data_IF_501382001113
#
_entry.id   IF_501382001113
#
_cell.length_a   1.000
_cell.length_b   1.000
_cell.length_c   1.000
_cell.angle_alpha   90.00
_cell.angle_beta   90.00
_cell.angle_gamma   90.00
#
_symmetry.space_group_name_H-M   'P 1'
#
loop_
_entity.id
_entity.type
_entity.pdbx_description
1 polymer ?
#
# COMPACT_ATOMS: atom_id res chain seq x y z
N UNK A 1 21.65 -14.48 -6.72
CA UNK A 1 20.62 -14.33 -8.18
C UNK A 1 19.41 -15.26 -7.99
N UNK A 2 18.29 -14.24 -8.13
CA UNK A 2 16.88 -15.25 -7.75
C UNK A 2 16.87 -16.06 -9.46
N UNK A 3 16.32 -16.90 -9.02
CA UNK A 3 16.37 -18.32 -10.08
C UNK A 3 14.83 -17.79 -11.10
N UNK A 4 15.37 -17.44 -12.33
CA UNK A 4 14.37 -17.30 -12.73
C UNK A 4 12.95 -17.70 -13.16
N UNK A 5 13.07 -19.38 -12.66
CA UNK A 5 12.38 -19.76 -12.88
C UNK A 5 11.21 -20.12 -11.80
N UNK A 6 11.74 -18.91 -10.46
CA UNK A 6 10.90 -19.01 -9.08
C UNK A 6 9.32 -18.12 -9.69
N UNK A 7 10.08 -16.73 -10.24
CA UNK A 7 9.07 -15.60 -10.90
C UNK A 7 7.64 -16.40 -11.93
N UNK A 8 8.03 -17.28 -12.62
CA UNK A 8 6.52 -17.34 -13.28
C UNK A 8 5.77 -18.32 -12.34
N UNK A 9 6.30 -19.47 -11.29
CA UNK A 9 5.52 -20.35 -10.36
C UNK A 9 4.78 -19.23 -9.26
N UNK A 10 5.63 -18.13 -8.83
CA UNK A 10 4.93 -17.18 -8.21
C UNK A 10 3.57 -16.45 -8.88
N UNK A 11 4.43 -15.91 -9.88
CA UNK A 11 2.83 -15.46 -10.44
C UNK A 11 1.76 -16.32 -10.75
N UNK A 12 1.65 -17.37 -11.39
CA UNK A 12 0.68 -17.91 -10.89
C UNK A 12 -0.07 -18.35 -10.04
N UNK A 13 0.50 -18.41 -8.59
CA UNK A 13 -0.18 -18.19 -7.45
C UNK A 13 -0.39 -17.13 -6.84
N UNK A 14 -0.27 -16.09 -7.38
CA UNK A 14 -0.52 -14.59 -7.23
C UNK A 14 -1.55 -14.24 -7.84
N UNK A 15 -1.37 -14.64 -9.20
CA UNK A 15 -2.65 -14.68 -10.32
C UNK A 15 -4.19 -15.43 -9.30
N UNK A 16 -3.53 -16.38 -9.13
CA UNK A 16 -4.67 -17.31 -8.91
C UNK A 16 -5.90 -16.69 -6.90
N UNK A 17 -5.12 -16.00 -7.00
CA UNK A 17 -5.02 -15.36 -5.71
C UNK A 17 -5.99 -13.46 -5.60
N UNK A 18 -5.73 -13.13 -6.72
CA UNK A 18 -5.59 -11.64 -6.81
C UNK A 18 -6.99 -11.46 -7.45
N UNK A 19 -7.43 -12.82 -9.00
CA UNK A 19 -8.41 -12.76 -9.71
C UNK A 19 -9.05 -14.06 -9.69
N UNK A 20 -8.29 -15.19 -9.29
CA UNK A 20 -8.92 -16.38 -9.23
C UNK A 20 -10.68 -16.60 -8.76
N UNK A 21 -10.85 -15.30 -7.88
CA UNK A 21 -12.52 -16.09 -7.32
C UNK A 21 -13.35 -14.60 -7.76
N UNK A 22 -14.15 -14.83 -7.72
CA UNK A 22 -15.65 -13.46 -7.96
C UNK A 22 -15.36 -12.50 -6.79
N UNK A 23 -15.11 -12.56 -5.95
CA UNK A 23 -14.62 -11.80 -4.88
C UNK A 23 -14.07 -10.42 -4.81
N UNK A 24 -12.69 -11.32 -5.65
CA UNK A 24 -11.44 -10.68 -5.90
C UNK A 24 -11.77 -9.56 -6.79
N UNK A 25 -12.11 -10.10 -8.11
CA UNK A 25 -12.38 -9.21 -8.95
C UNK A 25 -13.98 -8.30 -8.52
N UNK A 26 -14.71 -8.37 -8.07
CA UNK A 26 -15.60 -7.63 -7.33
C UNK A 26 -15.19 -6.37 -6.77
N UNK A 27 -13.61 -6.84 -5.95
CA UNK A 27 -13.35 -5.60 -4.80
C UNK A 27 -12.12 -5.18 -5.96
N UNK A 28 -11.74 -5.60 -7.37
CA UNK A 28 -11.18 -5.06 -7.94
C UNK A 28 -11.53 -3.79 -8.56
N UNK A 29 -12.88 -4.12 -9.08
CA UNK A 29 -13.64 -3.13 -9.70
C UNK A 29 -14.77 -2.24 -8.56
N UNK A 30 -14.73 -2.37 -7.55
CA UNK A 30 -15.03 -1.20 -6.59
C UNK A 30 -13.95 0.15 -6.09
N UNK A 31 -13.33 0.08 -6.34
CA UNK A 31 -12.29 1.58 -6.30
C UNK A 31 -13.04 2.26 -8.04
N UNK A 32 -12.58 1.85 -9.12
CA UNK A 32 -12.58 2.45 -10.37
C UNK A 32 -14.55 2.78 -10.48
N UNK A 33 -15.69 2.00 -9.88
CA UNK A 33 -16.73 2.31 -10.04
C UNK A 33 -17.16 2.93 -8.95
N UNK A 34 -16.77 3.17 -7.67
CA UNK A 34 -16.95 4.70 -6.45
C UNK A 34 -16.24 5.50 -7.29
N UNK A 35 -15.14 5.66 -7.90
CA UNK A 35 -14.76 6.95 -9.14
C UNK A 35 -15.49 7.73 -9.74
N UNK A 36 -16.04 6.67 -10.77
CA UNK A 36 -16.51 7.08 -11.84
C UNK A 36 -18.09 7.62 -11.15
N UNK A 37 -18.87 6.70 -9.92
CA UNK A 37 -19.66 7.14 -9.38
C UNK A 37 -19.91 9.09 -9.15
N UNK A 38 -18.85 9.11 -8.47
CA UNK A 38 -18.19 10.32 -7.65
C UNK A 38 -17.97 11.38 -8.49
N UNK A 39 -17.71 11.22 -9.47
CA UNK A 39 -17.34 11.87 -10.84
C UNK A 39 -18.30 12.12 -12.13
N UNK A 40 -19.08 10.93 -11.97
CA UNK A 40 -20.34 11.35 -12.66
C UNK A 40 -21.87 12.78 -11.98
N UNK A 41 -21.55 12.11 -10.29
CA UNK A 41 -21.85 12.84 -9.49
C UNK A 41 -22.27 13.81 -8.84
N UNK A 42 -20.91 14.62 -8.58
CA UNK A 42 -20.48 15.61 -8.36
C UNK A 42 -19.55 16.19 -9.70
N UNK A 43 -18.10 16.05 -9.43
CA UNK A 43 -17.46 16.79 -10.43
C UNK A 43 -15.86 15.33 -10.74
N UNK A 44 -15.51 15.78 -11.44
CA UNK A 44 -14.17 15.42 -11.96
C UNK A 44 -12.97 15.66 -10.98
N UNK A 45 -13.09 16.68 -10.35
CA UNK A 45 -12.12 17.35 -9.05
C UNK A 45 -12.17 16.18 -7.83
N UNK A 46 -13.29 16.36 -7.59
CA UNK A 46 -13.83 15.47 -6.47
C UNK A 46 -13.27 14.47 -6.61
N UNK A 47 -13.63 13.45 -7.67
CA UNK A 47 -13.29 12.38 -7.91
C UNK A 47 -11.70 12.11 -8.20
N UNK A 48 -11.13 13.14 -8.70
CA UNK A 48 -9.30 13.18 -8.49
C UNK A 48 -8.91 13.25 -6.96
N UNK A 49 -9.52 13.68 -6.20
CA UNK A 49 -8.97 13.94 -5.16
C UNK A 49 -9.32 12.60 -4.03
N UNK A 50 -10.68 11.74 -4.13
CA UNK A 50 -11.16 10.38 -3.91
C UNK A 50 -9.85 9.53 -4.44
N UNK A 51 -9.78 9.59 -5.83
CA UNK A 51 -8.84 8.45 -5.90
C UNK A 51 -7.76 8.16 -5.70
N UNK A 52 -6.76 9.91 -5.91
CA UNK A 52 -5.16 9.80 -4.98
C UNK A 52 -5.48 9.57 -3.82
N UNK A 53 -6.34 9.50 -3.03
CA UNK A 53 -6.50 9.72 -1.66
C UNK A 53 -6.63 7.83 -1.13
N UNK A 54 -7.22 7.25 -2.30
CA UNK A 54 -7.83 5.56 -1.90
C UNK A 54 -6.15 4.75 -3.11
N UNK A 55 -6.08 5.73 -3.47
CA UNK A 55 -5.01 4.39 -4.82
C UNK A 55 -4.18 3.72 -4.20
N UNK A 56 -3.58 4.28 -3.07
CA UNK A 56 -2.79 3.30 -1.97
C UNK A 56 -3.28 2.40 -1.31
N UNK A 57 -4.22 2.37 -1.20
CA UNK A 57 -4.90 1.26 -0.06
C UNK A 57 -5.33 0.13 -1.40
N UNK A 58 -5.40 0.37 -2.75
CA UNK A 58 -4.69 -0.63 -3.79
C UNK A 58 -3.56 -1.90 -3.30
N UNK A 59 -2.44 -1.46 -2.50
CA UNK A 59 -1.67 -1.92 -2.46
C UNK A 59 -1.75 -2.92 -1.14
N UNK A 60 -2.40 -1.81 -0.24
CA UNK A 60 -2.85 -3.08 1.15
C UNK A 60 -3.74 -4.07 0.90
N UNK A 61 -5.06 -3.88 0.24
CA UNK A 61 -5.60 -5.01 -0.02
C UNK A 61 -5.11 -6.06 -0.36
N UNK A 62 -4.42 -5.63 -1.61
CA UNK A 62 -3.48 -6.74 -2.69
C UNK A 62 -2.71 -7.49 -1.38
N UNK A 63 -1.75 -6.93 -0.49
CA UNK A 63 -1.19 -7.70 0.63
C UNK A 63 -1.36 -7.92 1.60
N UNK A 64 -2.70 -7.66 2.16
CA UNK A 64 -3.41 -9.10 2.96
C UNK A 64 -2.47 -10.42 2.67
N UNK A 65 -2.42 -10.90 3.96
CA UNK A 65 -2.03 -12.58 4.38
C UNK A 65 -0.73 -12.83 3.04
N UNK A 66 -0.26 -12.17 2.98
CA UNK A 66 1.36 -12.16 1.69
C UNK A 66 1.69 -13.35 2.43
N UNK A 67 2.42 -13.49 3.37
CA UNK A 67 3.41 -14.43 4.19
C UNK A 67 2.52 -15.29 5.33
N UNK A 68 1.51 -15.50 5.82
CA UNK A 68 1.21 -16.08 6.71
C UNK A 68 0.13 -17.48 6.25
N UNK A 69 -0.32 -16.64 5.05
CA UNK A 69 -0.87 -18.18 4.47
C UNK A 69 -0.87 -19.20 3.78
N UNK A 70 1.06 -18.79 3.62
CA UNK A 70 1.91 -19.32 2.56
C UNK A 70 2.36 -20.21 3.89
N UNK A 71 2.49 -19.52 5.09
CA UNK A 71 3.29 -20.66 6.17
C UNK A 71 2.62 -21.62 7.11
N UNK A 72 1.17 -21.30 7.06
CA UNK A 72 0.44 -21.82 7.71
C UNK A 72 -0.44 -23.42 6.25
N UNK A 73 -0.32 -22.90 5.82
CA UNK A 73 -1.46 -23.90 4.39
C UNK A 73 -0.40 -24.78 4.29
N UNK A 74 1.08 -25.77 4.84
CA UNK A 74 1.57 -26.59 4.27
C UNK A 74 2.37 -26.38 2.63
N UNK A 75 2.08 -25.38 2.16
CA UNK A 75 2.83 -24.72 0.88
C UNK A 75 4.24 -25.03 0.94
N UNK A 76 4.87 -24.70 2.61
CA UNK A 76 5.97 -24.91 2.75
C UNK A 76 6.76 -26.28 2.88
N UNK A 77 6.00 -27.08 2.93
CA UNK A 77 6.91 -28.54 3.01
C UNK A 77 6.82 -28.56 1.22
N UNK A 78 6.06 -28.51 0.37
CA UNK A 78 6.29 -28.31 -1.11
C UNK A 78 7.45 -27.85 -1.80
N UNK A 79 6.97 -26.17 -1.18
CA UNK A 79 8.66 -25.51 -1.72
C UNK A 79 10.04 -25.66 -0.53
N UNK A 80 9.78 -26.35 0.32
CA UNK A 80 10.87 -27.11 0.69
C UNK A 80 11.61 -28.29 0.43
N UNK A 81 10.97 -29.10 -0.49
CA UNK A 81 11.23 -30.54 -1.07
C UNK A 81 11.46 -29.87 -2.41
N UNK A 82 11.42 -28.98 -2.69
CA UNK A 82 11.86 -28.01 -4.13
C UNK A 82 13.19 -27.96 -4.61
N UNK A 83 13.67 -28.25 -3.10
CA UNK A 83 15.38 -27.14 -2.75
C UNK A 83 15.61 -26.42 -2.17
N UNK A 84 14.97 -25.73 -0.82
CA UNK A 84 14.94 -25.82 0.17
C UNK A 84 15.40 -24.10 -0.21
N UNK A 85 14.31 -23.42 -0.97
CA UNK A 85 14.55 -22.05 -1.17
C UNK A 85 13.18 -21.39 -0.71
N UNK A 86 13.12 -21.48 0.08
CA UNK A 86 11.41 -21.05 0.60
C UNK A 86 11.28 -19.46 1.25
N UNK A 87 13.11 -18.85 1.27
CA UNK A 87 13.06 -17.33 1.64
C UNK A 87 13.05 -16.29 -0.07
N UNK A 88 13.22 -17.40 -0.99
CA UNK A 88 13.96 -16.76 -2.56
C UNK A 88 12.20 -16.67 -2.69
N UNK A 89 11.51 -17.64 -2.48
CA UNK A 89 9.91 -17.69 -2.79
C UNK A 89 9.29 -16.69 -2.18
N UNK A 90 9.40 -16.55 -0.81
CA UNK A 90 8.43 -15.04 -0.20
C UNK A 90 8.67 -14.04 -1.03
N UNK A 91 10.37 -13.50 -1.00
CA UNK A 91 10.76 -12.31 -1.46
C UNK A 91 10.40 -12.26 -2.93
N UNK A 92 10.30 -13.38 -3.64
CA UNK A 92 9.82 -12.69 -5.02
C UNK A 92 8.15 -12.90 -5.17
N UNK A 93 7.34 -13.21 -4.00
CA UNK A 93 5.86 -13.50 -3.83
C UNK A 93 5.34 -11.97 -3.28
N UNK A 94 6.26 -11.22 -2.30
CA UNK A 94 6.27 -9.66 -2.22
C UNK A 94 6.31 -8.63 -3.13
N UNK A 95 7.62 -8.59 -4.45
CA UNK A 95 7.95 -8.35 -5.35
C UNK A 95 6.52 -8.14 -6.35
N UNK A 96 6.40 -9.48 -6.53
CA UNK A 96 5.22 -9.92 -7.38
C UNK A 96 3.95 -9.17 -7.48
N UNK A 97 3.27 -9.36 -6.02
CA UNK A 97 2.46 -8.75 -5.26
C UNK A 97 2.98 -7.01 -5.65
N UNK A 98 3.84 -6.57 -5.48
CA UNK A 98 3.78 -4.91 -5.11
C UNK A 98 3.87 -4.84 -6.93
N UNK A 99 4.23 -5.63 -7.57
CA UNK A 99 4.60 -4.95 -9.15
C UNK A 99 2.86 -5.17 -9.88
N UNK A 100 2.46 -6.33 -9.62
CA UNK A 100 0.95 -6.38 -9.79
C UNK A 100 -0.11 -5.20 -9.61
N UNK A 101 -0.06 -4.82 -7.79
CA UNK A 101 -0.17 -4.10 -7.64
C UNK A 101 -0.42 -2.54 -8.78
N UNK A 102 1.10 -2.40 -9.21
CA UNK A 102 1.56 -1.27 -9.24
C UNK A 102 1.25 -1.34 -10.82
N UNK A 103 1.06 -2.08 -11.99
CA UNK A 103 0.44 -2.57 -12.81
C UNK A 103 -1.11 -1.89 -13.04
N UNK A 104 -1.80 -2.49 -12.11
CA UNK A 104 -3.02 -2.23 -12.02
C UNK A 104 -3.73 -0.87 -11.43
N UNK A 105 -2.52 -0.54 -10.76
CA UNK A 105 -2.71 1.20 -10.36
C UNK A 105 -2.58 2.36 -11.29
N UNK A 106 -1.78 1.73 -12.13
CA UNK A 106 -1.18 2.49 -13.79
C UNK A 106 -2.27 2.70 -14.51
N UNK A 107 -3.03 1.59 -15.01
CA UNK A 107 -3.75 0.81 -15.62
C UNK A 107 -5.12 1.74 -15.41
N UNK A 108 -5.24 1.85 -13.76
CA UNK A 108 -6.22 2.57 -13.22
C UNK A 108 -6.02 4.44 -13.49
N UNK A 109 -5.26 4.92 -13.07
CA UNK A 109 -4.24 6.14 -13.34
C UNK A 109 -4.54 6.32 -14.89
N UNK A 110 -3.98 5.70 -16.18
CA UNK A 110 -4.03 5.95 -17.09
C UNK A 110 -5.55 5.95 -17.55
N UNK A 111 -6.44 5.58 -17.25
CA UNK A 111 -8.22 5.15 -17.45
C UNK A 111 -8.57 6.40 -17.27
N UNK A 112 -8.34 6.85 -15.78
CA UNK A 112 -8.31 8.13 -15.24
C UNK A 112 -7.60 9.53 -15.83
N UNK A 113 -6.56 9.36 -16.22
CA UNK A 113 -5.93 10.34 -16.70
C UNK A 113 -6.25 10.33 -18.51
N UNK A 114 -7.17 9.27 -19.64
CA UNK A 114 -7.82 9.65 -20.48
C UNK A 114 -9.15 10.55 -20.34
N UNK A 115 -10.29 10.25 -19.47
CA UNK A 115 -11.23 10.88 -18.72
C UNK A 115 -10.95 12.29 -18.38
N UNK A 116 -10.01 12.77 -17.71
CA UNK A 116 -9.69 13.78 -17.58
C UNK A 116 -8.92 14.65 -18.91
N UNK A 117 -8.53 14.06 -19.77
CA UNK A 117 -7.97 14.68 -20.97
C UNK A 117 -9.75 14.94 -22.17
N UNK A 118 -10.29 13.92 -22.45
CA UNK A 118 -11.32 14.02 -22.53
C UNK A 118 -12.30 14.81 -22.50
N UNK A 119 -12.41 15.42 -20.62
CA UNK A 119 -13.24 16.33 -20.52
C UNK A 119 -12.51 17.98 -20.05
N UNK A 120 -11.06 17.71 -20.76
CA UNK A 120 -10.17 19.21 -20.67
C UNK A 120 -9.79 19.58 -19.10
N UNK A 121 -9.57 18.27 -18.44
CA UNK A 121 -9.45 18.63 -16.87
C UNK A 121 -8.47 17.69 -16.48
N UNK A 122 -7.64 17.59 -17.19
CA UNK A 122 -6.08 17.00 -16.85
C UNK A 122 -5.19 17.82 -16.21
N UNK A 123 -4.90 17.38 -15.26
CA UNK A 123 -3.55 18.52 -14.86
C UNK A 123 -2.25 17.61 -14.61
N UNK A 124 -1.20 18.16 -15.13
CA UNK A 124 0.24 17.49 -15.24
C UNK A 124 1.19 17.31 -13.47
N UNK A 125 0.08 17.76 -12.62
CA UNK A 125 0.31 18.26 -11.27
C UNK A 125 -0.10 16.64 -10.99
N UNK A 126 -1.58 15.74 -11.51
CA UNK A 126 -1.35 14.53 -11.37
C UNK A 126 -0.40 13.08 -11.36
N UNK A 127 0.05 13.62 -12.00
CA UNK A 127 1.69 12.28 -12.65
C UNK A 127 2.24 12.47 -11.22
N UNK A 128 2.61 13.82 -10.50
CA UNK A 128 3.36 13.38 -9.25
C UNK A 128 2.58 13.12 -8.34
N UNK A 129 1.54 13.34 -8.33
CA UNK A 129 0.59 12.29 -7.33
C UNK A 129 0.85 11.19 -7.29
N UNK A 130 0.38 10.42 -8.65
CA UNK A 130 0.11 8.83 -8.56
C UNK A 130 2.03 8.17 -8.55
N UNK A 131 2.99 9.30 -8.53
CA UNK A 131 4.20 8.79 -8.15
C UNK A 131 4.32 8.72 -6.57
N UNK A 132 3.81 9.46 -5.72
CA UNK A 132 3.60 9.43 -4.50
C UNK A 132 2.38 8.67 -4.15
N UNK A 133 1.52 8.53 -4.33
CA UNK A 133 0.17 7.47 -4.14
C UNK A 133 1.60 5.92 -4.13
N UNK A 134 2.05 5.95 -5.67
CA UNK A 134 2.88 4.79 -5.41
C UNK A 134 3.94 4.28 -4.72
N UNK A 135 4.46 5.60 -3.87
CA UNK A 135 5.35 5.22 -2.99
C UNK A 135 4.56 5.19 -1.88
N UNK A 136 3.38 5.29 -1.21
CA UNK A 136 2.62 5.05 0.07
C UNK A 136 2.25 3.46 -0.50
N UNK A 137 1.90 3.12 -1.44
CA UNK A 137 0.97 2.17 -2.16
C UNK A 137 2.43 0.98 -1.71
N UNK A 138 3.46 1.01 -2.30
CA UNK A 138 4.72 0.02 -2.11
C UNK A 138 4.88 0.43 -0.11
N UNK A 139 4.84 1.30 0.37
CA UNK A 139 4.68 1.04 1.73
C UNK A 139 3.64 0.51 2.94
N UNK A 140 2.56 0.39 2.17
CA UNK A 140 1.45 -0.66 2.67
C UNK A 140 1.77 -1.91 2.25
N UNK A 141 2.69 -2.13 1.13
CA UNK A 141 2.63 -3.83 1.04
C UNK A 141 4.28 -3.91 2.03
N UNK A 142 5.16 -3.58 1.91
CA UNK A 142 5.92 -3.51 3.10
C UNK A 142 5.43 -3.63 4.69
N UNK A 143 4.74 -2.81 5.01
CA UNK A 143 3.88 -2.30 6.34
C UNK A 143 3.23 -3.66 6.63
N UNK A 144 2.71 -4.27 5.64
CA UNK A 144 1.34 -5.93 5.54
C UNK A 144 2.00 -6.95 5.63
N UNK A 145 3.40 -6.79 4.88
CA UNK A 145 4.00 -7.68 4.80
C UNK A 145 4.77 -8.26 6.60
N UNK A 146 5.45 -6.79 7.23
CA UNK A 146 5.39 -7.25 8.53
C UNK A 146 4.46 -7.53 9.29
N UNK A 147 3.53 -6.99 9.41
CA UNK A 147 2.43 -7.11 9.90
C UNK A 147 2.10 -8.59 10.00
N UNK A 148 2.12 -9.39 8.85
CA UNK A 148 1.39 -10.50 8.41
C UNK A 148 2.01 -11.38 9.36
N UNK A 149 3.45 -11.31 9.61
CA UNK A 149 4.25 -12.33 10.80
C UNK A 149 3.42 -12.46 12.05
N UNK A 150 2.75 -11.45 12.66
CA UNK A 150 1.98 -11.42 14.00
C UNK A 150 0.49 -11.78 13.80
N UNK A 151 0.08 -11.17 12.81
CA UNK A 151 -1.23 -11.37 12.73
C UNK A 151 -2.14 -12.33 11.80
N UNK A 152 -3.18 -13.00 11.95
CA UNK A 152 -3.23 -13.97 11.54
C UNK A 152 -5.01 -13.55 10.20
N UNK A 153 -5.19 -14.04 9.43
CA UNK A 153 -6.06 -14.28 8.40
C UNK A 153 -6.86 -12.46 8.12
N UNK A 154 -6.04 -12.53 7.51
CA UNK A 154 -6.51 -10.92 7.02
C UNK A 154 -6.11 -9.49 8.12
N UNK A 155 -6.21 -10.42 9.56
CA UNK A 155 -6.24 -8.87 10.52
C UNK A 155 -5.30 -8.02 10.41
N UNK A 156 -4.02 -8.14 9.40
CA UNK A 156 -2.66 -7.38 9.22
C UNK A 156 -3.54 -5.94 8.63
N UNK A 157 -4.71 -6.28 7.20
CA UNK A 157 -5.23 -4.79 7.05
C UNK A 157 -6.28 -4.35 7.79
N UNK A 158 -6.84 -5.63 8.58
CA UNK A 158 -8.06 -4.81 9.51
C UNK A 158 -7.27 -3.91 10.53
N UNK A 159 -6.17 -4.28 10.94
CA UNK A 159 -5.57 -3.80 11.93
C UNK A 159 -4.78 -2.20 11.56
N UNK A 160 -4.84 -2.27 10.13
CA UNK A 160 -3.95 -1.21 9.37
C UNK A 160 -5.42 0.27 9.49
N UNK A 161 -6.54 -0.68 8.60
CA UNK A 161 -7.46 0.08 8.30
C UNK A 161 -8.32 0.67 9.94
N UNK A 162 -8.33 -0.61 10.65
CA UNK A 162 -8.49 0.32 12.61
C UNK A 162 -8.08 1.24 12.90
N UNK A 163 -6.19 1.36 12.69
CA UNK A 163 -5.69 2.46 12.91
C UNK A 163 -6.15 3.71 12.76
N UNK A 164 -6.10 3.55 10.91
CA UNK A 164 -6.00 5.04 10.47
C UNK A 164 -7.73 5.24 11.00
N UNK A 165 -8.47 4.66 11.00
CA UNK A 165 -10.20 5.19 11.55
C UNK A 165 -9.90 5.21 12.59
N UNK A 166 -9.77 5.07 13.85
CA UNK A 166 -8.69 5.64 15.03
C UNK A 166 -8.56 7.14 15.12
N UNK A 167 -7.74 7.09 14.70
CA UNK A 167 -6.69 7.81 14.05
C UNK A 167 -7.32 9.39 13.41
N UNK A 168 -8.01 9.09 12.59
CA UNK A 168 -9.40 10.14 11.47
C UNK A 168 -10.38 10.66 12.65
N UNK A 169 -10.90 9.94 13.81
CA UNK A 169 -11.25 10.07 15.03
C UNK A 169 -11.14 11.05 15.62
N UNK A 170 -10.14 10.94 15.95
CA UNK A 170 -9.02 11.34 16.98
C UNK A 170 -8.68 12.78 16.11
N UNK A 171 -8.30 12.83 15.08
CA UNK A 171 -8.03 14.24 14.52
C UNK A 171 -9.08 14.76 14.80
N UNK A 172 -10.39 14.21 13.83
CA UNK A 172 -12.17 14.89 14.28
C UNK A 172 -12.40 15.92 15.34
N UNK A 173 -12.10 14.83 16.55
CA UNK A 173 -12.38 15.07 17.88
C UNK A 173 -11.11 16.32 18.37
N UNK A 174 -9.92 16.16 17.70
CA UNK A 174 -9.20 17.48 17.90
C UNK A 174 -9.23 18.70 17.11
N UNK A 175 -10.24 19.05 16.71
CA UNK A 175 -10.32 19.77 15.53
C UNK A 175 -10.63 21.21 16.22
N UNK A 176 -9.94 21.81 17.07
CA UNK A 176 -9.94 22.94 17.88
C UNK A 176 -10.43 24.13 17.17
N UNK A 177 -10.97 25.32 17.53
CA UNK A 177 -10.85 26.74 16.58
C UNK A 177 -9.71 27.61 16.67
N UNK A 178 -8.73 27.00 17.27
CA UNK A 178 -7.26 27.64 17.57
C UNK A 178 -6.14 26.90 17.03
N UNK A 179 -5.73 27.16 15.35
CA UNK A 179 -4.87 26.13 14.85
C UNK A 179 -4.64 24.54 14.78
N UNK A 180 -5.43 24.09 14.12
CA UNK A 180 -5.02 22.72 14.49
C UNK A 180 -4.21 22.12 13.80
N UNK A 181 -3.56 20.96 14.25
CA UNK A 181 -2.60 19.73 13.64
C UNK A 181 -3.33 19.82 12.10
N UNK A 182 -4.27 20.19 11.61
CA UNK A 182 -5.11 20.06 9.94
C UNK A 182 -4.41 21.48 9.36
N UNK A 183 -4.00 22.62 9.85
CA UNK A 183 -4.30 23.99 9.66
C UNK A 183 -2.14 23.98 9.17
N UNK A 184 -1.21 23.09 10.54
CA UNK A 184 -0.40 22.40 10.44
C UNK A 184 0.04 22.20 9.07
N UNK A 185 -1.12 20.96 8.41
CA UNK A 185 -0.89 19.91 7.47
C UNK A 185 -1.10 20.76 6.40
N UNK A 186 -2.36 21.65 6.12
CA UNK A 186 -2.44 22.28 5.11
C UNK A 186 -1.24 23.61 4.31
N UNK A 187 -0.22 23.95 5.89
CA UNK A 187 0.58 25.34 5.43
C UNK A 187 2.42 24.23 5.44
N UNK A 188 2.37 23.48 5.89
CA UNK A 188 3.54 22.85 6.18
C UNK A 188 4.37 23.62 7.09
N UNK A 189 4.12 24.62 8.23
CA UNK A 189 4.66 25.47 9.01
C UNK A 189 4.40 24.53 10.53
N UNK A 190 4.88 23.83 10.90
CA UNK A 190 4.74 23.35 12.48
C UNK A 190 5.41 24.54 13.48
N UNK A 191 4.67 24.77 14.48
CA UNK A 191 5.12 25.75 15.34
C UNK A 191 6.18 25.01 15.97
N UNK A 192 6.44 23.74 16.13
CA UNK A 192 8.05 23.00 16.60
C UNK A 192 8.16 21.81 16.46
N UNK A 193 8.75 20.87 17.50
CA UNK A 193 9.40 19.94 17.03
C UNK A 193 8.19 18.65 18.21
N UNK A 194 7.30 18.88 18.74
CA UNK A 194 6.60 18.29 19.24
C UNK A 194 5.20 18.18 18.11
N UNK A 195 4.32 19.01 17.69
CA UNK A 195 3.09 18.89 15.91
C UNK A 195 4.13 18.16 14.89
N UNK A 196 5.40 18.08 14.67
CA UNK A 196 6.04 17.43 13.63
C UNK A 196 6.30 16.14 13.93
N UNK A 197 6.61 15.76 15.40
CA UNK A 197 6.51 14.63 15.32
C UNK A 197 5.21 13.58 15.38
N UNK A 198 4.06 14.56 15.97
CA UNK A 198 3.00 14.09 16.08
C UNK A 198 2.15 13.97 14.65
N UNK A 199 2.46 14.55 13.67
CA UNK A 199 2.05 14.42 12.27
C UNK A 199 3.06 13.43 11.41
N UNK A 200 4.35 13.13 11.79
CA UNK A 200 5.19 12.49 11.11
C UNK A 200 4.34 10.69 12.05
N UNK A 201 4.49 10.80 12.79
CA UNK A 201 3.14 9.52 13.35
C UNK A 201 1.83 9.23 12.63
N UNK A 202 1.25 10.79 12.51
CA UNK A 202 -0.01 10.15 11.70
C UNK A 202 0.10 9.66 9.91
N UNK A 203 1.19 9.99 9.60
CA UNK A 203 2.13 10.03 8.31
C UNK A 203 2.16 8.10 8.24
N UNK A 204 2.79 7.91 9.43
CA UNK A 204 3.13 6.24 9.34
C UNK A 204 1.99 5.65 9.26
N UNK A 205 1.07 5.87 9.84
CA UNK A 205 -0.43 5.17 10.37
C UNK A 205 -1.18 5.53 8.46
N UNK A 206 -0.92 6.20 8.12
CA UNK A 206 -1.90 7.27 6.95
C UNK A 206 -0.97 7.75 6.24
N UNK A 207 0.01 7.50 5.49
CA UNK A 207 0.76 7.98 4.22
C UNK A 207 0.30 8.32 3.13
N UNK A 208 -1.62 8.13 3.09
CA UNK A 208 -2.07 8.53 2.25
C UNK A 208 -2.22 10.42 1.61
N UNK A 209 -2.31 10.64 3.27
CA UNK A 209 -1.87 12.03 3.34
C UNK A 209 -1.23 13.20 2.22
N UNK A 210 -0.20 12.38 2.09
CA UNK A 210 1.41 12.73 1.88
C UNK A 210 0.89 13.17 0.44
N UNK A 211 -0.31 12.39 -1.07
CA UNK A 211 -0.82 12.65 -1.90
C UNK A 211 -1.68 13.53 -1.90
N UNK A 212 -1.96 14.11 -0.86
CA UNK A 212 -3.02 15.68 -0.52
C UNK A 212 -2.17 16.69 -0.45
N UNK A 213 -1.41 16.83 0.85
CA UNK A 213 -0.81 17.77 1.31
C UNK A 213 0.59 18.39 0.96
N UNK A 214 1.26 16.99 -0.08
CA UNK A 214 2.39 17.44 -1.08
C UNK A 214 3.60 18.13 -0.67
N UNK A 215 3.42 17.66 0.67
CA UNK A 215 5.40 17.82 1.49
C UNK A 215 6.10 17.17 0.80
N UNK A 216 7.45 17.71 0.89
CA UNK A 216 8.20 16.47 0.38
C UNK A 216 8.91 15.76 2.03
N UNK A 217 8.72 16.64 2.65
CA UNK A 217 9.91 15.87 3.96
C UNK A 217 8.65 14.76 4.60
N UNK A 218 7.20 14.47 4.23
CA UNK A 218 6.59 12.80 4.30
C UNK A 218 6.87 12.19 3.15
N UNK A 219 7.24 12.93 2.25
CA UNK A 219 7.65 11.40 1.12
C UNK A 219 8.77 10.87 1.65
N UNK A 220 10.12 11.90 1.98
CA UNK A 220 11.03 11.44 2.58
C UNK A 220 10.99 10.32 4.00
N UNK A 221 9.72 10.29 4.73
CA UNK A 221 9.42 10.06 5.95
C UNK A 221 9.10 8.40 5.62
N UNK A 222 8.14 8.15 4.30
CA UNK A 222 7.13 7.64 3.90
C UNK A 222 8.45 6.51 3.34
N UNK A 223 9.26 6.71 2.20
CA UNK A 223 10.41 6.08 1.75
C UNK A 223 11.42 5.82 2.80
N UNK A 224 11.45 5.85 3.84
CA UNK A 224 12.34 5.78 4.59
C UNK A 224 11.86 4.67 5.67
N UNK A 225 10.65 4.87 6.05
CA UNK A 225 9.62 3.71 6.43
C UNK A 225 9.35 2.49 5.64
N UNK A 226 9.31 2.96 3.86
CA UNK A 226 9.62 1.62 3.07
C UNK A 226 11.15 0.92 3.11
N UNK A 227 12.06 1.64 3.17
CA UNK A 227 13.52 1.32 3.04
C UNK A 227 13.43 0.29 4.55
N UNK A 228 13.24 0.54 5.83
CA UNK A 228 12.81 -0.31 7.10
C UNK A 228 12.05 -1.43 7.05
N UNK A 229 10.61 -0.73 6.45
CA UNK A 229 10.27 -2.26 6.40
C UNK A 229 10.80 -3.42 5.23
N UNK A 230 11.14 -3.25 4.13
CA UNK A 230 12.32 -3.91 3.88
C UNK A 230 12.89 -4.66 4.30
N UNK A 231 14.01 -4.28 5.40
CA UNK A 231 15.04 -4.13 6.09
C UNK A 231 14.47 -5.41 6.91
N UNK A 232 13.55 -4.89 7.58
CA UNK A 232 12.81 -5.46 8.31
C UNK A 232 12.27 -6.96 8.13
N UNK A 233 11.97 -7.35 6.83
CA UNK A 233 10.80 -8.06 6.16
C UNK A 233 12.39 -9.04 5.49
N UNK A 234 13.26 -8.39 5.17
CA UNK A 234 14.51 -9.41 4.89
C UNK A 234 15.41 -10.18 6.09
N UNK A 235 15.32 -9.84 7.13
CA UNK A 235 15.51 -10.03 8.52
C UNK A 235 14.34 -10.96 9.08
N UNK A 236 13.53 -11.07 8.89
CA UNK A 236 12.25 -11.82 8.63
C UNK A 236 12.08 -12.88 8.20
N UNK A 237 12.64 -12.66 6.94
CA UNK A 237 12.59 -14.02 6.16
C UNK A 237 14.15 -14.79 5.84
N UNK A 238 14.76 -14.06 6.04
CA UNK A 238 16.21 -14.43 6.42
C UNK A 238 16.53 -15.40 7.59
N UNK A 239 15.71 -15.56 8.82
CA UNK A 239 15.74 -16.49 9.78
C UNK A 239 14.75 -17.29 9.79
N UNK A 240 13.95 -18.22 8.37
CA UNK A 240 13.11 -18.82 8.43
C UNK A 240 14.22 -19.92 7.78
N UNK A 241 15.29 -20.24 7.43
CA UNK A 241 16.20 -21.20 6.73
C UNK A 241 17.03 -21.47 7.89
N UNK A 242 17.08 -22.72 8.01
CA UNK A 242 18.46 -23.31 8.82
C UNK A 242 19.91 -23.22 7.98
N UNK A 243 20.57 -22.39 8.58
CA UNK A 243 21.90 -21.96 7.31
C UNK A 243 22.18 -24.30 7.20
N UNK A 244 22.76 -24.13 5.86
CA UNK A 244 22.94 -25.36 5.24
C UNK A 244 24.52 -25.33 6.06
N UNK A 245 25.20 -26.24 6.39
CA UNK A 245 26.17 -26.58 7.13
C UNK A 245 27.53 -26.37 5.78
N UNK A 246 28.12 -25.77 6.06
CA UNK A 246 28.96 -25.09 4.87
C UNK A 246 29.55 -26.88 4.73
#
# INVERSE_FOLDING_TARGET
>A
MSDAALFPLTWRVVRRRLAGTPPAVAAGLALPAVIAAVGIADSYATAAKLFFFLLPHVFLVAAQDVLRTDIDSGVLENALFAGGRFRDYLKAKIAVVAAASAVYATVLFGLFSAWGLATGRFEARFAARFGLALLAGLYYVAMAGVLSRYLRAGSNVLAVLLAQTALLIGLVASASPRAGLLDYAATGRFPGPGPALVFAGLTAVLPNVIVYVRQPLFAVEVAAGLLAGCAVLDRIVGRLELRRPA
#
